data_IF_541407424018
#
_entry.id   IF_541407424018
#
_cell.length_a   1.000
_cell.length_b   1.000
_cell.length_c   1.000
_cell.angle_alpha   90.00
_cell.angle_beta   90.00
_cell.angle_gamma   90.00
#
_symmetry.space_group_name_H-M   'P 1'
#
loop_
_entity.id
_entity.type
_entity.pdbx_description
1 polymer ?
#
# COMPACT_ATOMS: atom_id res chain seq x y z
N UNK A 1 -7.39 -4.86 -3.97
CA UNK A 1 -7.06 -5.63 -2.93
C UNK A 1 -7.88 -6.90 -2.64
N UNK A 2 -8.65 -7.65 -2.52
CA UNK A 2 -9.53 -8.81 -2.61
C UNK A 2 -8.87 -9.65 -2.98
N UNK A 3 -8.15 -9.45 -4.52
CA UNK A 3 -7.66 -10.16 -5.80
C UNK A 3 -5.99 -10.25 -5.22
N UNK A 4 -5.58 -9.34 -4.91
CA UNK A 4 -4.08 -9.85 -4.57
C UNK A 4 -4.19 -10.26 -3.35
N UNK A 5 -4.95 -10.00 -1.90
CA UNK A 5 -4.87 -10.97 -1.37
C UNK A 5 -4.73 -12.54 -1.95
N UNK A 6 -6.09 -12.79 -2.39
CA UNK A 6 -6.06 -14.38 -2.61
C UNK A 6 -5.20 -14.67 -3.84
N UNK A 7 -4.47 -14.09 -4.94
CA UNK A 7 -3.05 -14.29 -5.42
C UNK A 7 -1.73 -14.45 -5.21
N UNK A 8 -1.58 -13.52 -3.94
CA UNK A 8 -0.30 -13.70 -3.82
C UNK A 8 -0.40 -13.79 -1.88
N UNK A 9 -0.76 -13.37 -1.16
CA UNK A 9 -0.45 -13.35 0.33
C UNK A 9 -1.24 -14.41 0.91
N UNK A 10 -2.24 -14.94 0.67
CA UNK A 10 -2.89 -16.15 0.77
C UNK A 10 -1.78 -17.57 0.74
N UNK A 11 -1.56 -17.32 -0.66
CA UNK A 11 -0.21 -18.51 -0.84
C UNK A 11 0.80 -18.34 0.08
N UNK A 12 1.57 -17.00 -0.45
CA UNK A 12 2.46 -17.07 0.58
C UNK A 12 2.58 -17.37 1.73
N UNK A 13 1.52 -17.50 2.62
CA UNK A 13 0.91 -17.63 3.97
C UNK A 13 1.44 -19.28 4.52
N UNK A 14 0.34 -20.08 3.38
CA UNK A 14 0.70 -21.39 2.78
C UNK A 14 1.68 -22.06 2.82
N UNK A 15 2.40 -21.45 1.65
CA UNK A 15 4.50 -21.46 2.06
C UNK A 15 4.66 -21.26 3.25
N UNK A 16 4.87 -20.06 3.82
CA UNK A 16 5.19 -20.07 5.10
C UNK A 16 4.85 -20.86 6.04
N UNK A 17 3.75 -21.39 6.27
CA UNK A 17 3.24 -22.35 7.28
C UNK A 17 4.11 -23.95 6.86
N UNK A 18 3.77 -24.23 5.41
CA UNK A 18 4.32 -25.60 4.47
C UNK A 18 5.79 -25.57 5.46
N UNK A 19 7.29 -24.44 5.11
CA UNK A 19 8.10 -24.27 5.54
C UNK A 19 8.25 -24.37 6.76
N UNK A 20 8.15 -23.78 7.65
CA UNK A 20 8.25 -23.46 9.46
C UNK A 20 7.45 -24.84 9.95
N UNK A 21 6.78 -25.93 9.08
CA UNK A 21 6.45 -27.15 9.80
C UNK A 21 7.62 -27.73 9.29
N UNK A 22 7.96 -28.04 8.17
CA UNK A 22 9.28 -28.63 8.01
C UNK A 22 11.01 -28.45 8.72
N UNK A 23 10.64 -27.00 9.22
CA UNK A 23 11.70 -26.27 10.24
C UNK A 23 11.37 -27.22 11.53
N UNK A 24 10.41 -27.54 12.14
CA UNK A 24 9.98 -27.96 13.40
C UNK A 24 10.01 -28.96 13.70
N UNK A 25 9.67 -30.13 12.15
CA UNK A 25 9.36 -31.57 12.16
C UNK A 25 11.20 -31.96 12.26
N UNK A 26 12.42 -31.29 12.07
CA UNK A 26 13.42 -31.44 11.73
C UNK A 26 13.95 -32.10 13.53
N UNK A 27 14.00 -32.55 13.57
CA UNK A 27 15.28 -33.45 14.53
C UNK A 27 16.73 -33.26 14.89
N UNK A 28 17.39 -32.96 13.91
CA UNK A 28 18.86 -33.00 13.32
C UNK A 28 19.47 -31.98 14.02
N UNK A 29 18.64 -30.27 14.26
CA UNK A 29 19.01 -29.02 14.61
C UNK A 29 18.57 -28.46 15.69
N UNK A 30 19.25 -27.79 16.47
CA UNK A 30 19.12 -27.74 17.58
C UNK A 30 17.76 -26.30 17.48
N UNK A 31 16.97 -26.47 18.73
CA UNK A 31 16.10 -25.20 19.02
C UNK A 31 16.14 -23.87 17.95
N UNK A 32 17.49 -23.29 18.66
CA UNK A 32 17.56 -21.88 17.86
C UNK A 32 17.83 -22.23 16.20
N UNK A 33 18.39 -22.91 16.01
CA UNK A 33 18.60 -23.36 14.86
C UNK A 33 16.64 -23.73 13.65
N UNK A 34 15.99 -24.29 14.46
CA UNK A 34 14.58 -24.31 14.14
C UNK A 34 14.33 -22.60 14.24
N UNK A 35 14.35 -21.86 15.09
CA UNK A 35 13.92 -20.54 14.62
C UNK A 35 14.30 -19.76 13.65
N UNK A 36 15.72 -19.72 13.44
CA UNK A 36 16.12 -19.27 12.46
C UNK A 36 15.47 -19.96 11.44
N UNK A 37 15.27 -21.03 11.16
CA UNK A 37 14.61 -21.53 9.93
C UNK A 37 13.49 -21.14 9.55
N UNK A 38 12.43 -20.72 10.78
CA UNK A 38 11.05 -20.21 10.58
C UNK A 38 10.97 -18.87 10.54
N UNK A 39 11.95 -18.09 11.30
CA UNK A 39 12.17 -16.51 10.73
C UNK A 39 12.75 -16.59 9.18
N UNK A 40 13.19 -17.31 8.66
CA UNK A 40 14.04 -17.09 7.61
C UNK A 40 12.77 -17.74 6.08
N UNK A 41 11.94 -18.69 6.68
CA UNK A 41 10.58 -18.98 6.19
C UNK A 41 9.13 -17.58 6.07
N UNK A 42 9.40 -16.96 7.48
CA UNK A 42 8.64 -16.01 7.37
C UNK A 42 8.44 -14.71 6.50
N UNK A 43 10.27 -14.21 6.39
CA UNK A 43 10.51 -12.91 5.88
C UNK A 43 9.75 -12.77 4.54
N UNK A 44 10.37 -13.42 3.90
CA UNK A 44 9.50 -12.95 1.94
C UNK A 44 8.10 -12.39 2.86
N UNK A 45 6.75 -13.28 3.28
CA UNK A 45 5.66 -12.89 3.65
C UNK A 45 5.52 -11.58 4.74
N UNK A 46 6.31 -11.49 5.44
CA UNK A 46 6.16 -9.78 6.21
C UNK A 46 6.56 -9.13 5.20
N UNK A 47 7.97 -8.85 4.41
CA UNK A 47 8.23 -8.33 3.40
C UNK A 47 6.93 -7.93 2.43
N UNK A 48 5.98 -8.72 2.12
CA UNK A 48 4.96 -8.60 1.04
C UNK A 48 3.41 -7.83 2.11
N UNK A 49 3.29 -8.09 3.11
CA UNK A 49 2.43 -7.72 4.24
C UNK A 49 3.33 -5.97 4.35
N UNK A 50 4.22 -5.50 4.93
CA UNK A 50 4.74 -4.38 5.01
C UNK A 50 4.87 -3.47 3.67
N UNK A 51 5.03 -4.28 2.59
CA UNK A 51 5.11 -3.12 1.35
C UNK A 51 3.23 -3.45 1.14
N UNK A 52 2.48 -4.00 1.07
CA UNK A 52 1.15 -3.51 0.95
C UNK A 52 0.51 -2.43 2.05
N UNK A 53 1.28 -2.36 3.12
CA UNK A 53 0.20 -1.56 4.21
C UNK A 53 1.42 -0.56 3.51
N UNK A 54 2.50 -0.11 3.28
CA UNK A 54 3.20 0.79 2.56
C UNK A 54 2.48 1.74 1.77
N UNK A 55 2.15 0.68 0.99
CA UNK A 55 1.63 1.45 -0.77
C UNK A 55 0.29 1.93 -0.52
N UNK A 56 -0.19 0.95 0.55
CA UNK A 56 -1.94 1.81 0.60
C UNK A 56 -1.60 2.89 1.43
N UNK A 57 -1.08 3.14 2.49
CA UNK A 57 -0.63 4.30 3.27
C UNK A 57 -0.73 5.71 2.76
N UNK A 58 0.83 5.27 1.36
CA UNK A 58 0.78 6.11 0.96
C UNK A 58 0.35 6.30 -0.29
N UNK A 59 -0.84 5.74 -1.02
CA UNK A 59 -2.05 6.47 -1.58
C UNK A 59 -2.86 7.04 -0.86
N UNK A 60 -3.46 6.31 -0.01
CA UNK A 60 -4.46 7.01 1.32
C UNK A 60 -4.29 8.75 0.92
N UNK A 61 -2.82 8.69 2.04
CA UNK A 61 -2.28 10.03 2.31
C UNK A 61 -2.15 11.53 0.74
N UNK A 62 -2.00 10.66 -0.59
CA UNK A 62 -1.89 11.32 -2.01
C UNK A 62 -3.38 12.06 -1.81
N UNK A 63 -4.79 10.96 -1.25
CA UNK A 63 -6.24 11.62 -1.21
C UNK A 63 -6.63 12.35 -0.39
N UNK A 64 -5.56 12.28 0.74
CA UNK A 64 -5.97 13.50 1.49
C UNK A 64 -5.62 14.71 1.24
N UNK A 65 -4.33 14.69 0.76
CA UNK A 65 -3.59 15.63 0.35
C UNK A 65 -4.37 16.39 -0.72
N UNK A 66 -5.25 15.77 -1.70
CA UNK A 66 -6.65 16.88 -2.63
C UNK A 66 -7.30 17.84 -1.99
N UNK A 67 -7.84 17.65 -0.78
CA UNK A 67 -8.20 18.57 -0.18
C UNK A 67 -7.36 19.77 0.31
N UNK A 68 -7.02 19.44 0.79
CA UNK A 68 -5.53 20.37 1.96
C UNK A 68 -4.62 21.76 0.65
N UNK A 69 -3.85 20.93 -0.34
CA UNK A 69 -3.77 21.10 -1.87
C UNK A 69 -4.52 22.50 -2.66
N UNK A 70 -5.95 21.74 -2.50
CA UNK A 70 -7.14 22.76 -3.10
C UNK A 70 -7.43 23.57 -2.10
N UNK A 71 -7.62 23.58 -1.24
CA UNK A 71 -7.73 24.99 -0.28
C UNK A 71 -6.82 25.23 0.13
N UNK A 72 -5.72 25.82 0.12
CA UNK A 72 -4.46 26.02 -0.14
C UNK A 72 -4.46 27.54 -1.62
N UNK A 73 -4.20 26.33 -2.60
CA UNK A 73 -4.45 27.32 -3.69
C UNK A 73 -5.56 28.09 -4.30
N UNK A 74 -6.61 27.71 -3.76
CA UNK A 74 -8.09 28.29 -3.17
C UNK A 74 -7.97 29.96 -2.47
N UNK A 75 -7.16 29.64 -1.32
CA UNK A 75 -6.79 30.78 -0.78
C UNK A 75 -5.67 31.72 -0.93
N UNK A 76 -4.93 30.92 -1.57
CA UNK A 76 -3.40 32.01 -2.23
C UNK A 76 -4.32 32.86 -3.45
N UNK A 77 -5.16 32.54 -3.62
CA UNK A 77 -5.88 33.58 -5.02
C UNK A 77 -6.73 34.28 -4.58
N UNK A 78 -6.77 34.67 -3.26
CA UNK A 78 -7.56 35.88 -2.70
C UNK A 78 -6.62 36.46 -2.46
N UNK A 79 -7.36 37.87 -2.63
CA UNK A 79 -6.89 39.34 -1.68
C UNK A 79 -6.82 39.53 -0.73
N UNK A 80 -6.17 40.57 -0.24
CA UNK A 80 -5.96 40.71 1.28
C UNK A 80 -6.96 41.08 2.20
N UNK A 81 -8.44 41.73 1.36
CA UNK A 81 -9.57 41.34 1.84
C UNK A 81 -10.64 41.30 0.60
N UNK A 82 -10.91 40.03 1.02
CA UNK A 82 -11.76 39.36 -0.22
C UNK A 82 -13.40 39.87 0.39
N UNK A 83 -14.24 39.98 -0.41
CA UNK A 83 -15.65 40.02 -0.05
C UNK A 83 -16.22 38.54 0.23
N UNK A 84 -17.06 38.42 0.77
CA UNK A 84 -18.01 37.24 0.92
C UNK A 84 -18.23 36.49 -0.53
N UNK A 85 -18.33 37.32 -1.75
CA UNK A 85 -18.72 36.50 -2.79
C UNK A 85 -17.19 35.69 -3.31
N UNK A 86 -16.54 36.55 -3.49
CA UNK A 86 -15.33 36.17 -3.97
C UNK A 86 -14.61 34.89 -2.95
N UNK A 87 -14.79 34.82 -1.36
CA UNK A 87 -14.75 33.79 -0.64
C UNK A 87 -15.69 32.60 -1.45
N UNK A 88 -16.90 32.56 -1.48
CA UNK A 88 -17.62 31.96 -2.04
C UNK A 88 -17.26 31.15 -2.98
N UNK A 89 -16.70 31.94 -3.83
CA UNK A 89 -16.38 31.39 -5.38
C UNK A 89 -15.05 30.59 -4.91
N UNK A 90 -14.30 31.18 -4.05
CA UNK A 90 -13.07 30.38 -4.01
C UNK A 90 -13.39 29.13 -3.54
N UNK A 91 -14.10 28.55 -2.02
CA UNK A 91 -14.89 27.55 -1.65
C UNK A 91 -14.93 26.72 -3.18
N UNK A 92 -15.79 27.09 -3.87
CA UNK A 92 -16.68 26.29 -5.10
C UNK A 92 -15.35 25.76 -6.23
N UNK A 93 -14.13 26.60 -6.24
CA UNK A 93 -12.84 26.23 -6.59
C UNK A 93 -12.51 25.43 -6.07
N UNK A 94 -12.15 25.52 -4.56
CA UNK A 94 -11.62 24.56 -4.26
C UNK A 94 -12.11 22.87 -4.02
N UNK A 95 -13.29 23.06 -4.04
CA UNK A 95 -14.04 22.11 -3.87
C UNK A 95 -13.97 21.38 -5.61
N UNK A 96 -14.79 21.89 -6.26
CA UNK A 96 -14.10 21.08 -7.84
C UNK A 96 -13.20 20.72 -8.17
N UNK A 97 -11.51 21.84 -7.43
CA UNK A 97 -10.08 21.19 -7.68
C UNK A 97 -10.35 19.39 -6.70
N UNK A 98 -10.52 19.69 -5.06
CA UNK A 98 -10.48 18.26 -4.76
C UNK A 98 -11.27 17.18 -5.30
N UNK A 99 -12.65 17.25 -6.17
CA UNK A 99 -13.32 16.24 -6.79
C UNK A 99 -12.40 16.09 -7.89
N UNK A 100 -11.63 16.51 -9.07
CA UNK A 100 -10.61 16.47 -10.13
C UNK A 100 -9.88 15.52 -9.64
N UNK A 101 -8.97 15.91 -8.33
CA UNK A 101 -7.93 15.46 -8.26
C UNK A 101 -8.56 13.80 -7.09
N UNK A 102 -9.00 13.66 -6.88
CA UNK A 102 -9.42 12.24 -6.34
C UNK A 102 -10.16 11.77 -7.64
N UNK A 103 -10.52 11.84 -8.50
CA UNK A 103 -11.19 11.58 -9.59
C UNK A 103 -10.05 10.96 -10.62
N UNK A 104 -8.84 11.98 -10.49
CA UNK A 104 -7.56 11.21 -11.25
C UNK A 104 -7.10 10.26 -10.09
N UNK A 105 -7.02 10.58 -8.38
CA UNK A 105 -6.23 9.20 -8.22
C UNK A 105 -7.07 7.97 -8.24
N UNK A 106 -9.03 7.55 -8.69
CA UNK A 106 -9.26 6.78 -8.75
C UNK A 106 -9.09 6.05 -10.13
N UNK A 107 -8.75 7.39 -11.37
CA UNK A 107 -8.70 6.51 -12.42
C UNK A 107 -7.34 5.99 -13.02
N UNK A 108 -6.46 7.14 -12.77
CA UNK A 108 -4.87 6.96 -12.42
C UNK A 108 -4.05 5.86 -11.82
N UNK A 109 -4.10 6.71 -10.58
CA UNK A 109 -3.74 6.23 -9.16
C UNK A 109 -4.16 5.08 -8.84
N UNK A 110 -4.88 4.39 -8.37
CA UNK A 110 -5.39 3.28 -7.75
C UNK A 110 -5.03 2.10 -8.97
N UNK A 111 -5.14 1.79 -10.20
CA UNK A 111 -4.77 1.50 -11.18
C UNK A 111 -3.40 0.96 -10.89
N UNK A 112 -2.59 2.36 -11.12
CA UNK A 112 -1.04 2.06 -11.04
C UNK A 112 -0.61 1.44 -9.64
N UNK A 113 -1.07 1.75 -8.60
CA UNK A 113 -1.30 1.46 -7.30
C UNK A 113 -1.02 -0.25 -7.39
N UNK A 114 -2.31 -0.36 -7.71
CA UNK A 114 -2.53 -1.95 -8.11
C UNK A 114 -1.26 -2.79 -9.04
N UNK A 115 -0.84 -2.28 -10.03
CA UNK A 115 -0.07 -2.87 -11.05
C UNK A 115 1.62 -2.63 -10.20
N UNK A 116 1.76 -2.16 -9.30
CA UNK A 116 3.26 -2.06 -8.61
C UNK A 116 2.75 -3.10 -8.02
N UNK A 117 1.83 -2.89 -6.93
CA UNK A 117 1.47 -3.95 -6.09
C UNK A 117 1.51 -5.95 -6.49
N UNK A 118 1.21 -5.51 -7.53
CA UNK A 118 1.10 -7.12 -8.47
C UNK A 118 2.60 -6.94 -8.64
N UNK A 119 3.44 -6.28 -9.68
CA UNK A 119 4.12 -6.78 -10.07
C UNK A 119 5.78 -7.04 -8.72
N UNK A 120 5.52 -6.34 -8.05
CA UNK A 120 6.32 -6.72 -6.78
C UNK A 120 6.26 -7.92 -5.69
N UNK A 121 4.81 -8.09 -5.58
CA UNK A 121 4.23 -8.96 -4.57
C UNK A 121 4.65 -10.08 -5.77
N UNK A 122 4.72 -10.66 -6.55
CA UNK A 122 4.74 -11.51 -7.88
C UNK A 122 6.23 -12.03 -7.76
N UNK A 123 7.24 -11.10 -7.73
CA UNK A 123 8.87 -10.99 -7.29
C UNK A 123 8.80 -11.80 -6.15
N UNK A 124 8.50 -11.18 -4.88
CA UNK A 124 8.37 -11.80 -3.65
C UNK A 124 7.90 -13.08 -3.48
N UNK A 125 7.38 -13.59 -3.96
CA UNK A 125 6.62 -14.73 -3.97
C UNK A 125 7.06 -16.17 -4.86
N UNK A 126 8.20 -15.23 -5.97
CA UNK A 126 8.71 -16.43 -7.11
C UNK A 126 10.04 -16.32 -5.69
N UNK A 127 10.50 -15.30 -5.51
CA UNK A 127 11.99 -15.28 -4.49
C UNK A 127 11.73 -16.75 -3.25
N UNK A 128 10.13 -16.07 -2.72
CA UNK A 128 10.05 -17.03 -0.99
C UNK A 128 9.84 -18.98 -2.12
N UNK A 129 9.23 -19.26 -3.35
CA UNK A 129 9.42 -20.79 -3.80
C UNK A 129 10.82 -20.88 -4.09
N UNK A 130 11.84 -20.58 -4.03
CA UNK A 130 13.21 -20.59 -3.98
C UNK A 130 13.85 -20.99 -3.17
N UNK A 131 13.25 -20.54 -1.78
CA UNK A 131 13.85 -21.31 -0.73
C UNK A 131 13.46 -22.01 0.28
N UNK A 132 12.45 -22.71 -1.02
CA UNK A 132 12.11 -23.96 0.38
C UNK A 132 12.62 -25.28 -0.57
#
# INVERSE_FOLDING_TARGET
MTKLDKEFLRKMQATYFRCGLQCAENSDISVMDVQRCIERCESPLSQAQNLMQSELSSFQNRVQQCSSECANRARDGLKPEPSDEEIRKAQQKAFKCAQNCVETQLSSGLPALMERLRTQLQKLKADQLKMI
#
